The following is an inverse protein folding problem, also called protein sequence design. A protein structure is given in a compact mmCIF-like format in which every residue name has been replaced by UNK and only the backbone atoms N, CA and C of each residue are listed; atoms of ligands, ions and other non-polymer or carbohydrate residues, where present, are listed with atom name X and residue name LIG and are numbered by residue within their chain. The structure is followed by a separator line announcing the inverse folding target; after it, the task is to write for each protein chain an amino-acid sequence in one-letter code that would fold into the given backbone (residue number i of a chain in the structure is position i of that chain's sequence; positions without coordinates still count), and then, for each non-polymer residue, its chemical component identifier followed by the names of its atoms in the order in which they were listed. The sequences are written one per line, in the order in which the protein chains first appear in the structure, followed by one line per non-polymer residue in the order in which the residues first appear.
data_IF_469577512567
#
_entry.id   IF_469577512567
#
_cell.length_a   1.000
_cell.length_b   1.000
_cell.length_c   1.000
_cell.angle_alpha   90.00
_cell.angle_beta   90.00
_cell.angle_gamma   90.00
#
_symmetry.space_group_name_H-M   'P 1'
#
loop_
_entity.id
_entity.type
_entity.pdbx_description
1 polymer ?
#
# COMPACT_ATOMS: atom_id res chain seq x y z
N UNK A 1 11.83 16.92 20.07
CA UNK A 1 10.57 17.21 20.49
C UNK A 1 9.86 16.92 19.35
N UNK A 2 9.12 15.72 20.29
CA UNK A 2 7.56 15.32 19.39
C UNK A 2 6.73 16.77 19.06
N UNK A 3 6.59 16.75 18.11
CA UNK A 3 5.26 17.70 18.12
C UNK A 3 4.06 16.88 17.65
N UNK A 4 3.47 16.95 19.19
CA UNK A 4 1.79 16.06 19.48
C UNK A 4 1.14 17.39 18.72
N UNK A 5 0.15 16.77 17.68
CA UNK A 5 -0.64 17.69 16.97
C UNK A 5 -2.42 16.61 16.77
N UNK A 6 -3.11 17.58 17.64
CA UNK A 6 -4.31 17.13 17.33
C UNK A 6 -4.26 15.44 17.70
N UNK A 7 -4.23 14.48 18.28
CA UNK A 7 -4.36 13.13 18.38
C UNK A 7 -3.84 12.40 17.23
N UNK A 8 -2.80 12.75 16.12
CA UNK A 8 -1.99 12.50 15.27
C UNK A 8 -0.87 12.12 15.71
N UNK A 9 -0.40 10.79 15.55
CA UNK A 9 0.60 10.28 16.24
C UNK A 9 1.52 10.09 15.33
N UNK A 10 2.70 10.79 14.91
CA UNK A 10 3.76 10.35 14.14
C UNK A 10 4.64 9.39 14.42
N UNK A 11 4.34 8.45 13.89
CA UNK A 11 5.23 7.02 14.43
C UNK A 11 7.03 7.68 13.69
N UNK A 12 7.61 8.22 14.42
CA UNK A 12 9.07 8.67 14.60
C UNK A 12 10.08 7.62 15.11
N UNK A 13 10.78 6.59 14.39
CA UNK A 13 12.12 6.11 14.41
C UNK A 13 12.58 6.61 15.68
N UNK A 14 12.61 5.98 17.06
CA UNK A 14 13.34 6.33 18.04
C UNK A 14 15.20 6.10 17.52
N UNK A 15 15.72 7.02 17.41
CA UNK A 15 17.16 6.89 17.52
C UNK A 15 18.08 7.98 17.10
N UNK A 16 19.21 8.47 17.08
CA UNK A 16 20.22 9.67 16.75
C UNK A 16 20.05 9.71 15.23
N UNK A 17 19.95 11.09 14.78
CA UNK A 17 20.02 11.61 13.33
C UNK A 17 20.78 11.25 12.29
N UNK A 18 20.71 9.96 11.59
CA UNK A 18 20.90 9.47 9.92
C UNK A 18 19.54 9.62 9.17
N UNK A 19 19.17 10.01 8.46
CA UNK A 19 17.73 9.93 7.71
C UNK A 19 18.31 8.66 6.64
N UNK A 20 17.05 7.53 7.68
CA UNK A 20 17.28 6.06 6.98
C UNK A 20 15.93 6.87 5.83
N UNK A 21 16.64 6.81 4.74
CA UNK A 21 15.41 6.59 3.80
C UNK A 21 14.63 4.73 3.57
N UNK A 22 13.94 4.65 4.35
CA UNK A 22 13.21 2.88 4.61
C UNK A 22 13.22 2.62 6.02
N UNK A 23 12.95 3.61 7.00
CA UNK A 23 12.88 2.74 8.45
C UNK A 23 11.39 2.21 8.63
N UNK A 24 11.67 0.66 8.57
CA UNK A 24 10.71 0.02 8.51
C UNK A 24 9.46 0.05 9.64
N UNK A 25 8.30 0.55 9.14
CA UNK A 25 7.02 0.76 10.22
C UNK A 25 6.56 -0.55 10.84
N UNK A 26 6.73 -0.78 12.31
CA UNK A 26 6.40 -1.74 12.93
C UNK A 26 4.78 -1.94 12.94
N UNK A 27 4.62 -3.12 13.30
CA UNK A 27 2.94 -3.36 13.38
C UNK A 27 2.58 -3.59 14.29
N UNK A 28 3.39 -3.34 15.41
CA UNK A 28 3.58 -3.71 16.94
C UNK A 28 3.28 -1.76 17.79
N UNK A 29 4.27 -1.24 16.78
CA UNK A 29 3.89 0.44 17.11
C UNK A 29 2.67 0.95 16.89
N UNK A 30 1.93 0.27 15.38
CA UNK A 30 0.52 0.65 15.09
C UNK A 30 -0.37 -0.04 15.73
N UNK A 31 -0.37 -1.38 16.43
CA UNK A 31 -1.14 -1.10 17.42
C UNK A 31 -1.26 -1.06 18.58
N UNK A 32 0.34 -0.33 19.27
CA UNK A 32 -0.20 1.02 20.77
C UNK A 32 -0.79 1.48 19.64
N UNK A 33 -0.17 2.35 18.94
CA UNK A 33 -0.60 3.74 18.59
C UNK A 33 -2.69 3.77 19.11
N UNK A 34 -3.52 2.91 17.85
CA UNK A 34 -4.25 2.84 18.13
C UNK A 34 -5.14 1.71 19.42
N UNK A 35 -4.39 0.52 20.32
CA UNK A 35 -5.00 0.72 21.36
C UNK A 35 -5.08 2.51 22.60
N UNK A 36 -4.38 3.27 22.17
CA UNK A 36 -4.86 4.35 22.84
C UNK A 36 -6.17 5.25 22.47
N UNK A 37 -6.46 4.92 21.52
CA UNK A 37 -8.05 5.70 20.81
C UNK A 37 -7.28 6.95 19.60
N UNK A 38 -6.00 6.91 18.97
CA UNK A 38 -5.15 8.03 18.37
C UNK A 38 -5.01 7.01 16.91
N UNK A 39 -5.57 7.90 15.94
CA UNK A 39 -4.74 7.28 14.54
C UNK A 39 -3.12 7.66 13.99
N UNK A 40 -2.63 6.71 13.56
CA UNK A 40 -1.07 6.53 13.08
C UNK A 40 -1.33 6.98 11.85
N UNK A 41 -0.06 8.14 11.64
CA UNK A 41 -0.08 8.75 10.25
C UNK A 41 1.03 8.21 9.90
N UNK A 42 1.12 7.33 8.71
CA UNK A 42 1.82 5.96 8.72
C UNK A 42 2.37 7.30 6.68
N UNK A 43 4.10 6.59 6.43
CA UNK A 43 4.55 7.35 5.29
C UNK A 43 5.00 5.93 4.98
N UNK A 44 3.84 5.10 3.55
CA UNK A 44 4.36 4.29 3.07
C UNK A 44 3.74 3.78 1.87
N UNK A 45 4.25 3.00 1.11
CA UNK A 45 4.23 2.75 -0.04
C UNK A 45 2.80 1.70 -0.39
N UNK A 46 2.17 1.80 -1.25
CA UNK A 46 0.79 1.15 -2.35
C UNK A 46 0.85 -0.38 -1.37
N UNK A 47 1.92 -0.11 -2.04
CA UNK A 47 1.93 -1.98 -1.34
C UNK A 47 2.74 -2.41 -0.12
N UNK A 48 2.72 -1.53 0.51
CA UNK A 48 2.19 -1.72 2.32
C UNK A 48 0.62 -1.43 3.02
N UNK A 49 0.08 -0.77 2.19
CA UNK A 49 -1.19 -0.92 2.16
C UNK A 49 -1.91 -2.04 2.18
N UNK A 50 -1.62 -2.58 1.40
CA UNK A 50 -2.32 -3.90 0.92
C UNK A 50 -2.06 -5.45 1.74
N UNK A 51 -0.44 -4.95 2.18
CA UNK A 51 -0.26 -5.71 3.76
C UNK A 51 -0.95 -5.56 4.92
N UNK A 52 -1.15 -4.10 5.33
CA UNK A 52 -1.85 -3.73 6.02
C UNK A 52 -3.58 -3.78 6.19
N UNK A 53 -4.19 -4.20 5.25
CA UNK A 53 -5.43 -4.53 4.58
C UNK A 53 -5.31 -6.26 5.27
N UNK A 54 -4.42 -7.14 4.16
CA UNK A 54 -4.34 -8.14 4.72
C UNK A 54 -4.29 -8.85 6.19
N UNK A 55 -2.97 -7.49 7.04
CA UNK A 55 -3.14 -7.57 8.32
C UNK A 55 -4.25 -7.11 9.07
N UNK A 56 -5.58 -6.91 8.83
CA UNK A 56 -6.89 -6.36 9.09
C UNK A 56 -6.36 -5.29 9.88
N UNK A 57 -5.68 -4.38 9.83
CA UNK A 57 -5.27 -3.23 9.97
C UNK A 57 -6.30 -2.01 9.17
N UNK A 58 -6.88 -2.42 8.16
CA UNK A 58 -8.08 -1.71 7.70
C UNK A 58 -7.50 0.20 7.28
N UNK A 59 -6.59 0.82 7.17
CA UNK A 59 -6.14 1.86 7.29
C UNK A 59 -6.79 2.84 6.44
N UNK A 60 -7.55 4.30 6.91
CA UNK A 60 -8.29 4.76 5.98
C UNK A 60 -7.05 5.27 4.85
N UNK A 61 -7.18 5.33 3.81
CA UNK A 61 -6.43 6.14 2.57
C UNK A 61 -7.00 7.07 1.75
N UNK A 62 -6.52 7.97 2.27
CA UNK A 62 -7.12 9.53 1.82
C UNK A 62 -4.95 9.96 0.58
N UNK A 63 -6.40 9.89 -0.62
CA UNK A 63 -5.18 10.33 -1.74
C UNK A 63 -5.94 11.94 -1.76
N UNK A 64 -5.07 13.08 -1.99
CA UNK A 64 -4.58 14.26 -1.99
C UNK A 64 -4.60 14.41 -3.77
N UNK A 65 -5.80 14.74 -4.45
CA UNK A 65 -5.51 14.65 -5.49
C UNK A 65 -5.55 16.31 -6.29
N UNK A 66 -4.32 16.70 -7.18
CA UNK A 66 -3.89 17.93 -7.38
C UNK A 66 -4.45 17.98 -8.89
N UNK A 67 -5.36 19.18 -8.85
CA UNK A 67 -6.11 19.42 -10.46
C UNK A 67 -4.93 19.63 -11.22
N UNK A 68 -3.79 20.04 -11.56
CA UNK A 68 -2.86 20.13 -12.17
C UNK A 68 -1.16 21.04 -11.42
N UNK A 69 -0.69 20.97 -12.02
CA UNK A 69 1.40 20.97 -12.10
C UNK A 69 1.10 22.35 -11.31
N UNK A 70 -0.04 23.34 -11.54
CA UNK A 70 0.29 24.78 -11.04
C UNK A 70 0.11 24.96 -9.83
N UNK A 71 -1.23 24.04 -9.55
CA UNK A 71 -2.04 23.70 -7.79
C UNK A 71 -0.72 23.15 -7.09
N UNK A 72 0.04 21.98 -7.49
CA UNK A 72 1.24 21.72 -6.78
C UNK A 72 2.71 22.67 -6.26
N UNK A 73 2.88 23.69 -7.57
CA UNK A 73 3.53 24.89 -7.10
C UNK A 73 2.93 25.83 -6.21
N UNK A 74 1.71 26.23 -6.66
CA UNK A 74 1.31 26.88 -5.41
C UNK A 74 1.40 26.28 -3.88
N UNK A 75 1.10 25.04 -4.10
CA UNK A 75 1.23 24.79 -2.09
C UNK A 75 2.39 24.67 -1.67
N UNK A 76 3.74 24.18 -2.60
CA UNK A 76 4.90 23.86 -2.33
C UNK A 76 5.96 25.35 -1.60
N UNK A 77 4.84 26.34 -2.42
CA UNK A 77 5.33 27.92 -2.19
C UNK A 77 5.31 27.99 -0.67
N UNK A 78 4.46 27.34 -0.18
CA UNK A 78 4.42 27.07 1.65
C UNK A 78 4.67 26.34 2.19
N UNK A 79 4.53 24.89 1.91
CA UNK A 79 5.55 23.74 2.43
C UNK A 79 6.50 23.07 1.18
N UNK A 80 7.45 23.87 1.93
CA UNK A 80 9.21 23.50 1.00
C UNK A 80 9.14 22.17 1.14
N UNK A 81 9.17 21.37 0.09
CA UNK A 81 9.16 20.14 -0.27
C UNK A 81 10.43 19.45 -1.31
N UNK A 82 11.15 18.60 -0.78
CA UNK A 82 12.78 18.32 -1.81
C UNK A 82 12.15 18.39 -3.25
N UNK A 83 11.21 17.20 -3.40
CA UNK A 83 10.86 16.93 -5.19
C UNK A 83 9.98 18.14 -6.07
N UNK A 84 10.17 18.18 -6.82
CA UNK A 84 9.98 19.51 -7.70
C UNK A 84 8.21 19.05 -8.19
N UNK A 85 7.27 20.28 -8.60
CA UNK A 85 6.11 20.05 -8.43
C UNK A 85 5.89 19.52 -10.20
N UNK A 86 6.72 19.30 -10.89
CA UNK A 86 6.57 18.27 -12.01
C UNK A 86 6.83 16.70 -11.85
N UNK A 87 7.54 16.91 -10.62
CA UNK A 87 7.62 15.52 -10.38
C UNK A 87 6.64 14.78 -9.31
N UNK A 88 6.10 15.57 -8.56
CA UNK A 88 5.37 15.52 -7.67
C UNK A 88 3.69 15.25 -8.25
N UNK A 89 3.23 15.66 -9.38
CA UNK A 89 2.02 15.95 -10.06
C UNK A 89 2.20 14.56 -10.79
N UNK A 90 3.37 14.59 -11.99
CA UNK A 90 3.41 13.04 -12.43
C UNK A 90 3.13 11.72 -11.93
N UNK A 91 3.82 11.72 -10.38
CA UNK A 91 3.76 11.00 -8.95
C UNK A 91 2.24 10.88 -8.85
N UNK A 92 1.59 11.74 -8.34
CA UNK A 92 0.07 11.87 -8.39
C UNK A 92 -0.70 11.28 -8.94
N UNK A 93 -0.39 11.67 -10.63
CA UNK A 93 -1.35 11.01 -11.58
C UNK A 93 -0.91 9.35 -11.63
N UNK A 94 0.24 9.06 -11.33
CA UNK A 94 1.30 7.61 -11.65
C UNK A 94 0.13 6.97 -10.65
N UNK A 95 -0.10 7.23 -9.40
CA UNK A 95 -1.06 6.81 -7.94
C UNK A 95 -2.25 6.59 -8.23
N UNK A 96 -2.98 7.71 -8.80
CA UNK A 96 -4.39 7.84 -9.16
C UNK A 96 -4.58 6.82 -10.45
N UNK A 97 -4.33 6.25 -11.27
CA UNK A 97 -3.91 5.54 -11.94
C UNK A 97 -3.70 3.91 -11.64
N UNK A 98 -3.10 3.69 -11.02
CA UNK A 98 -2.53 2.65 -10.55
C UNK A 98 -2.96 2.08 -9.52
N UNK A 99 -3.31 2.89 -8.77
CA UNK A 99 -3.69 2.36 -7.35
C UNK A 99 -4.67 2.80 -6.58
N UNK A 100 -5.71 3.70 -7.40
CA UNK A 100 -6.99 4.40 -6.82
C UNK A 100 -7.69 3.47 -6.29
N UNK A 101 -7.42 1.88 -6.70
CA UNK A 101 -8.25 0.47 -5.54
C UNK A 101 -8.03 0.89 -4.17
N UNK A 102 -6.89 1.42 -3.87
CA UNK A 102 -6.66 1.63 -2.30
C UNK A 102 -7.16 2.44 -1.66
N UNK A 103 -7.78 3.51 -2.29
CA UNK A 103 -8.14 4.77 -1.56
C UNK A 103 -9.32 4.66 -0.98
N UNK A 104 -9.85 4.74 -0.07
CA UNK A 104 -10.61 4.98 0.54
C UNK A 104 -11.72 6.28 0.73
N UNK A 105 -11.19 7.21 0.32
CA UNK A 105 -11.30 8.95 -0.18
C UNK A 105 -10.55 9.43 -1.18
N UNK A 106 -11.19 10.66 -1.41
CA UNK A 106 -10.28 11.34 -2.25
C UNK A 106 -10.66 12.97 -2.28
N UNK A 107 -9.61 13.66 -1.85
CA UNK A 107 -9.54 15.36 -1.16
C UNK A 107 -9.20 16.28 -2.55
N UNK A 108 -9.21 16.71 -3.30
CA UNK A 108 -9.23 17.62 -4.13
C UNK A 108 -8.34 18.70 -3.41
N UNK A 109 -7.05 18.93 -3.99
CA UNK A 109 -6.65 20.20 -3.42
C UNK A 109 -6.51 21.63 -3.88
N UNK A 110 -8.11 22.22 -3.55
CA UNK A 110 -8.73 23.25 -4.17
C UNK A 110 -8.28 24.44 -3.20
N UNK A 111 -7.57 25.17 -3.69
CA UNK A 111 -7.11 26.58 -2.87
C UNK A 111 -6.37 26.38 -1.27
N UNK A 112 -5.89 27.50 -0.96
CA UNK A 112 -4.79 26.85 0.16
C UNK A 112 -4.87 26.38 1.57
N UNK A 113 -6.07 26.82 1.66
CA UNK A 113 -6.95 25.83 2.94
C UNK A 113 -7.91 25.38 3.69
N UNK A 114 -9.14 25.19 2.37
CA UNK A 114 -10.15 24.23 2.53
C UNK A 114 -9.61 22.88 2.18
N UNK A 115 -8.70 22.29 1.38
CA UNK A 115 -8.01 20.92 1.52
C UNK A 115 -8.44 20.52 2.79
N UNK A 116 -7.19 21.08 3.87
CA UNK A 116 -6.65 20.56 5.28
C UNK A 116 -8.58 20.45 5.75
N UNK A 117 -9.28 21.66 6.10
CA UNK A 117 -10.60 21.35 6.17
C UNK A 117 -11.76 20.38 5.81
N UNK A 118 -11.27 19.77 4.50
CA UNK A 118 -11.81 19.17 4.13
C UNK A 118 -11.71 17.52 4.55
N UNK A 119 -10.39 17.48 4.29
CA UNK A 119 -8.89 16.58 4.76
C UNK A 119 -10.12 15.64 6.12
N UNK A 120 -9.94 16.58 7.06
CA UNK A 120 -10.32 16.78 8.71
C UNK A 120 -11.84 15.97 8.66
N UNK A 121 -12.84 16.60 7.97
CA UNK A 121 -14.30 15.71 7.80
C UNK A 121 -14.55 14.88 6.77
N UNK A 122 -13.60 14.46 5.98
CA UNK A 122 -13.17 13.51 5.08
C UNK A 122 -12.96 12.20 6.39
N UNK A 123 -11.54 12.55 7.56
CA UNK A 123 -11.14 11.66 8.10
C UNK A 123 -12.44 10.60 9.39
N UNK A 124 -13.28 12.39 9.55
CA UNK A 124 -13.52 12.07 10.43
C UNK A 124 -15.25 11.08 10.45
N UNK A 125 -15.48 11.25 8.77
CA UNK A 125 -16.51 10.21 7.97
C UNK A 125 -16.07 8.77 7.78
N UNK A 126 -15.20 9.13 7.84
CA UNK A 126 -14.39 7.04 7.33
C UNK A 126 -14.40 6.48 8.63
N UNK A 127 -14.04 7.15 9.72
CA UNK A 127 -13.63 6.46 11.13
C UNK A 127 -15.74 6.25 11.24
N UNK A 128 -16.33 6.91 11.20
CA UNK A 128 -17.93 6.31 11.31
C UNK A 128 -18.06 5.42 10.18
N UNK A 129 -17.95 5.00 9.40
CA UNK A 129 -18.05 3.80 8.28
C UNK A 129 -17.84 2.84 9.20
N UNK A 130 -18.80 1.65 8.61
CA UNK A 130 -18.32 0.23 9.20
C UNK A 130 -17.47 -0.97 8.00
N UNK A 131 -16.54 -1.25 8.02
CA UNK A 131 -15.58 -1.91 6.75
C UNK A 131 -15.87 -3.50 7.18
N UNK A 132 -15.78 -3.86 5.80
CA UNK A 132 -16.20 -5.58 5.19
C UNK A 132 -15.00 -6.05 6.04
N UNK A 133 -15.26 -6.62 6.55
CA UNK A 133 -13.64 -7.80 7.20
C UNK A 133 -13.86 -9.45 6.85
N UNK A 134 -12.56 -10.07 6.77
CA UNK A 134 -12.85 -11.20 6.29
C UNK A 134 -13.29 -11.60 7.60
N UNK A 135 -14.00 -12.77 7.27
CA UNK A 135 -14.70 -13.72 8.77
C UNK A 135 -13.63 -14.55 9.47
N UNK A 136 -11.92 -14.62 8.49
CA UNK A 136 -11.24 -15.62 9.20
C UNK A 136 -9.87 -14.42 9.30
N UNK A 137 -9.50 -14.31 11.12
CA UNK A 137 -8.10 -14.17 11.13
C UNK A 137 -7.06 -15.10 10.71
N UNK A 138 -5.99 -13.74 9.81
CA UNK A 138 -5.02 -14.84 8.95
C UNK A 138 -4.24 -15.85 10.27
N UNK A 139 -4.34 -17.14 10.71
CA UNK A 139 -3.48 -18.05 11.53
C UNK A 139 -2.30 -17.57 11.91
N UNK A 140 -1.51 -16.68 11.15
CA UNK A 140 -0.12 -16.60 11.42
C UNK A 140 -0.09 -15.19 11.76
N UNK A 141 0.57 -15.10 13.25
CA UNK A 141 0.58 -14.39 13.79
C UNK A 141 1.75 -13.06 12.48
N UNK A 142 0.94 -12.30 11.64
CA UNK A 142 2.18 -11.74 10.63
C UNK A 142 2.82 -10.71 11.61
N UNK A 143 3.93 -10.68 11.37
CA UNK A 143 4.94 -10.34 12.06
C UNK A 143 5.93 -9.39 10.71
N UNK A 144 6.58 -8.28 11.64
CA UNK A 144 7.38 -7.02 10.85
C UNK A 144 7.90 -7.47 9.74
N UNK A 145 8.38 -8.70 9.29
CA UNK A 145 8.95 -9.32 8.14
C UNK A 145 8.35 -9.67 6.96
N UNK A 146 6.48 -9.71 7.32
CA UNK A 146 5.74 -9.65 5.92
C UNK A 146 5.51 -8.21 5.22
N UNK A 147 5.44 -7.13 6.27
CA UNK A 147 5.55 -5.97 5.56
C UNK A 147 6.55 -5.37 4.85
N UNK A 148 7.66 -6.22 5.08
CA UNK A 148 9.14 -5.64 4.36
C UNK A 148 9.80 -7.10 3.81
N UNK A 149 9.51 -7.67 2.64
CA UNK A 149 10.44 -8.76 1.66
C UNK A 149 11.91 -8.36 2.22
N UNK A 150 12.44 -9.96 2.58
CA UNK A 150 13.84 -9.32 3.41
C UNK A 150 14.99 -9.42 1.78
N UNK A 151 14.31 -9.68 0.33
CA UNK A 151 14.88 -8.65 -0.42
C UNK A 151 15.78 -7.75 -0.28
N UNK A 152 15.51 -7.06 0.52
CA UNK A 152 16.43 -5.54 0.25
C UNK A 152 17.41 -6.08 1.78
N UNK A 153 17.44 -6.66 2.23
CA UNK A 153 18.29 -7.01 3.66
C UNK A 153 19.34 -8.52 3.13
N UNK A 154 19.54 -8.62 1.84
CA UNK A 154 20.38 -10.05 1.76
C UNK A 154 21.10 -9.90 0.20
N UNK A 155 21.24 -8.67 -0.17
CA UNK A 155 22.08 -8.45 -1.23
C UNK A 155 23.37 -8.08 -1.47
N UNK A 156 24.29 -8.17 -0.25
CA UNK A 156 25.16 -7.25 0.59
C UNK A 156 26.24 -8.79 1.24
N UNK A 157 25.44 -9.87 2.08
CA UNK A 157 26.23 -10.46 2.60
C UNK A 157 26.33 -11.97 2.03
N UNK A 158 27.90 -12.20 1.62
CA UNK A 158 28.00 -13.51 0.72
C UNK A 158 27.72 -13.54 -0.36
N UNK A 159 28.98 -14.14 -1.10
CA UNK A 159 30.29 -14.73 -0.62
C UNK A 159 31.96 -14.36 -1.42
N UNK A 160 32.68 -13.60 -0.47
CA UNK A 160 34.30 -13.88 -0.85
C UNK A 160 34.58 -15.26 -0.94
N UNK A 161 34.99 -15.32 -1.83
CA UNK A 161 36.17 -16.78 -2.75
C UNK A 161 35.30 -17.88 -2.68
N UNK A 162 35.26 -18.17 -3.88
CA UNK A 162 36.55 -19.52 -3.98
C UNK A 162 36.79 -19.61 -5.95
N UNK A 163 38.00 -19.32 -6.08
CA UNK A 163 39.14 -19.39 -6.80
C UNK A 163 39.05 -21.18 -7.14
N UNK A 164 37.82 -22.00 -8.34
CA UNK A 164 39.23 -23.31 -8.55
C UNK A 164 38.52 -22.99 -10.04
N UNK A 165 39.41 -22.84 -11.02
CA UNK A 165 39.68 -23.01 -12.67
C UNK A 165 40.13 -24.39 -12.98
N UNK A 166 38.96 -25.44 -13.43
CA UNK A 166 39.07 -26.04 -14.26
C UNK A 166 38.05 -25.93 -15.43
N UNK A 167 38.90 -26.37 -16.58
CA UNK A 167 38.70 -26.01 -18.29
C UNK A 167 36.82 -27.19 -18.11
N UNK A 168 36.36 -26.50 -19.20
CA UNK A 168 36.39 -27.00 -20.95
C UNK A 168 34.46 -27.92 -20.65
N UNK A 169 34.24 -27.50 -22.06
CA UNK A 169 32.81 -28.13 -23.10
C UNK A 169 31.29 -27.61 -22.40
N UNK A 170 31.15 -26.76 -23.42
CA UNK A 170 29.47 -25.87 -23.63
C UNK A 170 28.40 -26.81 -23.54
N UNK A 171 27.37 -26.00 -23.00
CA UNK A 171 26.04 -26.07 -23.36
C UNK A 171 25.16 -24.54 -22.70
N UNK A 172 24.75 -24.45 -23.94
CA UNK A 172 23.44 -23.62 -24.06
C UNK A 172 22.64 -23.34 -22.87
N UNK A 173 22.20 -22.08 -22.62
CA UNK A 173 21.37 -21.15 -22.53
C UNK A 173 20.15 -21.67 -22.68
N UNK A 174 19.55 -22.01 -21.47
CA UNK A 174 17.66 -22.46 -21.19
C UNK A 174 17.23 -21.39 -20.86
N UNK A 175 16.59 -20.93 -22.52
CA UNK A 175 15.84 -20.10 -21.94
C UNK A 175 14.28 -19.82 -20.84
N UNK A 176 14.16 -18.83 -20.56
CA UNK A 176 12.82 -17.94 -19.85
C UNK A 176 11.31 -18.86 -20.82
N UNK A 177 11.01 -19.67 -20.36
CA UNK A 177 9.32 -20.16 -21.38
C UNK A 177 8.75 -19.03 -20.65
N UNK A 178 7.80 -18.53 -21.23
CA UNK A 178 7.09 -17.58 -21.51
C UNK A 178 5.69 -17.83 -21.76
N UNK A 179 4.77 -18.32 -20.36
CA UNK A 179 3.55 -18.72 -19.90
C UNK A 179 2.53 -18.45 -20.68
N UNK A 180 2.36 -18.03 -21.91
CA UNK A 180 0.88 -17.62 -22.99
C UNK A 180 -0.07 -18.51 -22.75
N UNK A 181 -1.11 -17.89 -21.89
CA UNK A 181 -2.25 -18.94 -21.89
C UNK A 181 -3.51 -18.50 -22.78
N UNK A 182 -3.18 -18.58 -23.80
CA UNK A 182 -4.67 -18.53 -24.55
C UNK A 182 -5.87 -19.52 -24.33
N UNK A 183 -7.26 -19.20 -24.17
CA UNK A 183 -7.61 -20.49 -24.82
C UNK A 183 -8.53 -20.32 -26.16
N UNK A 184 -9.01 -20.13 -27.00
CA UNK A 184 -9.67 -19.69 -28.29
C UNK A 184 -10.56 -21.45 -28.53
N UNK A 185 -11.54 -20.75 -28.28
CA UNK A 185 -12.95 -21.25 -29.14
C UNK A 185 -12.90 -22.76 -28.88
N UNK A 186 -13.88 -23.35 -28.74
CA UNK A 186 -15.00 -24.48 -29.54
C UNK A 186 -16.58 -24.18 -29.01
N UNK A 187 -17.31 -23.56 -29.45
CA UNK A 187 -19.14 -23.64 -29.21
C UNK A 187 -18.77 -25.27 -29.97
N UNK A 188 -19.41 -25.96 -28.76
CA UNK A 188 -20.36 -27.14 -29.33
C UNK A 188 -21.85 -27.14 -29.19
N UNK A 189 -22.82 -26.88 -29.47
CA UNK A 189 -24.49 -26.90 -29.64
C UNK A 189 -24.33 -28.28 -28.88
N UNK A 190 -24.93 -28.56 -27.45
CA UNK A 190 -25.43 -29.60 -26.52
C UNK A 190 -26.24 -29.03 -26.17
N UNK A 191 -27.71 -29.08 -26.25
CA UNK A 191 -29.09 -28.69 -25.21
C UNK A 191 -28.80 -29.92 -24.51
N UNK A 192 -28.82 -30.13 -23.22
CA UNK A 192 -29.79 -31.01 -22.13
C UNK A 192 -29.40 -30.70 -20.50
N UNK A 193 -28.02 -29.76 -20.41
CA UNK A 193 -27.41 -30.13 -19.19
C UNK A 193 -28.45 -28.79 -18.22
N UNK A 194 -28.95 -29.91 -17.23
CA UNK A 194 -29.74 -28.74 -15.93
C UNK A 194 -28.86 -27.43 -15.60
N UNK A 195 -29.92 -26.18 -15.62
CA UNK A 195 -29.08 -25.08 -14.72
C UNK A 195 -28.48 -26.06 -13.05
N UNK A 196 -26.72 -25.24 -12.91
CA UNK A 196 -26.48 -26.13 -11.77
C UNK A 196 -27.35 -25.11 -10.71
N UNK A 197 -27.30 -25.54 -9.37
CA UNK A 197 -27.75 -25.34 -8.54
C UNK A 197 -27.91 -24.38 -8.01
N UNK A 198 -28.85 -22.94 -7.55
CA UNK A 198 -28.99 -22.12 -7.25
C UNK A 198 -27.63 -22.28 -6.00
N UNK A 199 -26.75 -21.69 -5.98
CA UNK A 199 -25.70 -21.36 -4.71
C UNK A 199 -26.96 -20.09 -4.18
N UNK A 200 -27.30 -20.23 -2.76
CA UNK A 200 -27.66 -18.79 -2.24
C UNK A 200 -26.37 -18.00 -2.36
N UNK A 201 -26.80 -16.68 -2.57
CA UNK A 201 -26.21 -15.83 -2.28
C UNK A 201 -24.90 -15.62 -1.35
N UNK A 202 -23.71 -15.85 -1.89
CA UNK A 202 -22.46 -15.67 -0.65
C UNK A 202 -23.18 -14.77 0.16
N UNK A 203 -22.87 -15.46 1.91
CA UNK A 203 -23.37 -14.64 2.81
C UNK A 203 -22.48 -13.32 3.03
N UNK A 204 -22.90 -12.20 3.21
CA UNK A 204 -22.43 -10.70 3.03
C UNK A 204 -21.13 -10.76 3.84
N UNK A 205 -19.95 -10.12 3.95
CA UNK A 205 -18.80 -10.52 4.99
C UNK A 205 -19.21 -9.77 5.83
N UNK A 206 -18.39 -10.03 6.91
CA UNK A 206 -19.09 -9.60 8.55
C UNK A 206 -18.35 -8.28 8.46
N UNK A 207 -19.22 -7.31 9.02
CA UNK A 207 -19.04 -6.22 9.33
C UNK A 207 -18.46 -5.65 10.83
N UNK A 208 -17.78 -4.69 10.44
CA UNK A 208 -16.72 -4.16 11.81
C UNK A 208 -16.85 -2.95 11.86
N UNK A 209 -17.31 -2.63 13.23
CA UNK A 209 -17.50 -1.12 13.61
C UNK A 209 -16.06 -0.12 14.51
#
# INVERSE_FOLDING_TARGET
MPQEVDGIFIAEPGGPVEEPKGAAVRLSAIREVVEQGKHALLDVSPGAVDRLNYAQFYPIVVFLRAESKQAVKELRSRLPMRQSARKLYERALKLERLWGHLFTSTVALTGADMWYKKLRETLDKQQQLSIWCSENKPEEAIGDDFLFPVTSRLSYASSPESDLELASEGARRLGLVRASSDPSVATQEDALAPPPPYLPPLRPPPVCH
#
